data_IF_605749917783
#
_entry.id   IF_605749917783
#
_cell.length_a   1.000
_cell.length_b   1.000
_cell.length_c   1.000
_cell.angle_alpha   90.00
_cell.angle_beta   90.00
_cell.angle_gamma   90.00
#
_symmetry.space_group_name_H-M   'P 1'
#
loop_
_entity.id
_entity.type
_entity.pdbx_description
1 polymer ?
#
# COMPACT_ATOMS: atom_id res chain seq x y z
N UNK A 1 23.46 -41.61 -32.55
CA UNK A 1 25.01 -41.21 -31.81
C UNK A 1 24.08 -39.67 -31.22
N UNK A 2 23.82 -39.21 -30.23
CA UNK A 2 24.51 -39.91 -28.48
C UNK A 2 23.45 -39.02 -27.63
N UNK A 3 23.23 -40.16 -26.91
CA UNK A 3 22.14 -39.71 -25.83
C UNK A 3 23.27 -39.31 -24.72
N UNK A 4 22.95 -38.51 -23.91
CA UNK A 4 23.60 -38.46 -22.76
C UNK A 4 22.06 -38.31 -21.80
N UNK A 5 21.25 -38.51 -21.05
CA UNK A 5 20.78 -39.77 -19.68
C UNK A 5 22.09 -39.20 -18.58
N UNK A 6 21.73 -38.83 -17.39
CA UNK A 6 21.02 -39.06 -16.14
C UNK A 6 20.99 -38.02 -15.31
N UNK A 7 20.36 -38.47 -13.63
CA UNK A 7 19.35 -38.42 -13.53
C UNK A 7 18.26 -37.90 -12.75
N UNK A 8 17.04 -39.34 -12.59
CA UNK A 8 16.10 -39.02 -11.85
C UNK A 8 16.79 -39.31 -10.30
N UNK A 9 15.87 -39.08 -8.91
CA UNK A 9 16.21 -39.45 -7.82
C UNK A 9 15.02 -38.99 -7.13
N UNK A 10 14.41 -38.78 -6.01
CA UNK A 10 13.57 -39.04 -5.53
C UNK A 10 12.48 -38.99 -4.63
N UNK A 11 11.65 -40.29 -4.89
CA UNK A 11 10.54 -40.29 -4.06
C UNK A 11 10.77 -40.08 -2.73
N UNK A 12 9.66 -39.31 -1.80
CA UNK A 12 9.73 -39.17 -0.24
C UNK A 12 8.53 -39.37 -0.49
N UNK A 13 7.61 -40.62 -0.03
CA UNK A 13 6.49 -40.75 0.76
C UNK A 13 6.06 -39.35 1.85
N UNK A 14 4.44 -38.60 1.85
CA UNK A 14 4.06 -38.87 3.12
C UNK A 14 2.72 -39.48 2.61
N UNK A 15 2.01 -40.22 3.60
CA UNK A 15 0.83 -41.16 3.56
C UNK A 15 -0.07 -39.71 3.73
N UNK A 16 -1.66 -40.12 3.21
CA UNK A 16 -2.48 -39.88 3.84
C UNK A 16 -2.79 -40.69 4.89
N UNK A 17 -3.21 -40.00 6.38
CA UNK A 17 -3.89 -40.38 7.48
C UNK A 17 -5.50 -39.97 7.35
N UNK A 18 -6.09 -40.91 7.38
CA UNK A 18 -7.96 -40.79 7.24
C UNK A 18 -8.41 -40.78 8.75
N UNK A 19 -9.12 -40.54 9.32
CA UNK A 19 -10.35 -40.34 10.43
C UNK A 19 -9.98 -40.12 11.48
N UNK A 20 -10.22 -39.03 12.43
CA UNK A 20 -10.96 -39.68 13.65
C UNK A 20 -12.14 -38.85 13.79
N UNK A 21 -13.33 -39.18 14.31
CA UNK A 21 -14.80 -38.76 14.31
C UNK A 21 -14.57 -37.53 15.47
N UNK A 22 -15.96 -36.68 15.37
CA UNK A 22 -16.12 -35.79 16.06
C UNK A 22 -16.81 -36.59 17.47
N UNK A 23 -16.11 -35.38 18.68
CA UNK A 23 -16.65 -35.33 20.14
C UNK A 23 -16.99 -33.98 20.07
N UNK A 24 -18.46 -34.78 20.30
CA UNK A 24 -19.81 -33.53 20.89
C UNK A 24 -18.87 -32.75 22.14
N UNK A 25 -18.92 -31.27 22.29
CA UNK A 25 -19.29 -30.28 23.45
C UNK A 25 -20.42 -29.81 23.16
N UNK A 26 -20.99 -29.14 24.32
CA UNK A 26 -22.31 -28.77 24.09
C UNK A 26 -22.38 -27.22 23.99
N UNK A 27 -23.71 -26.94 23.16
CA UNK A 27 -23.91 -25.53 23.15
C UNK A 27 -24.93 -25.57 24.63
N UNK A 28 -24.88 -23.98 25.36
CA UNK A 28 -25.81 -23.22 25.99
C UNK A 28 -24.96 -22.29 26.87
N UNK A 29 -24.31 -21.33 26.92
CA UNK A 29 -24.16 -20.08 27.93
C UNK A 29 -25.10 -18.92 27.59
N UNK A 30 -25.83 -18.85 27.45
CA UNK A 30 -26.55 -17.29 27.23
C UNK A 30 -26.10 -16.40 28.54
N UNK A 31 -25.60 -15.07 28.85
CA UNK A 31 -25.14 -14.86 29.44
C UNK A 31 -24.96 -13.31 29.60
N UNK A 32 -26.17 -12.73 30.11
CA UNK A 32 -27.04 -11.34 30.34
C UNK A 32 -25.35 -9.95 30.26
N UNK A 33 -26.20 -9.21 29.74
CA UNK A 33 -25.97 -7.61 29.66
C UNK A 33 -26.22 -7.33 30.73
N UNK A 34 -25.13 -7.09 31.57
CA UNK A 34 -25.17 -5.90 33.01
C UNK A 34 -23.91 -5.57 33.31
N UNK A 35 -22.80 -5.51 33.38
CA UNK A 35 -21.72 -4.74 34.45
C UNK A 35 -20.76 -3.37 33.67
N UNK A 36 -21.22 -1.98 34.13
CA UNK A 36 -20.55 -1.10 34.10
C UNK A 36 -19.62 -0.99 35.27
N UNK A 37 -18.26 -1.04 35.41
CA UNK A 37 -17.67 -0.85 36.33
C UNK A 37 -17.86 1.12 37.19
N UNK A 38 -18.59 0.55 38.77
CA UNK A 38 -18.35 2.36 39.14
C UNK A 38 -17.31 2.39 39.63
N UNK A 39 -16.78 4.25 39.37
CA UNK A 39 -15.76 4.30 39.89
C UNK A 39 -16.05 4.79 41.47
N UNK A 40 -15.35 4.75 42.52
CA UNK A 40 -15.48 4.77 43.75
C UNK A 40 -14.67 6.23 44.15
N UNK A 41 -15.07 6.94 44.66
CA UNK A 41 -14.30 8.28 45.36
C UNK A 41 -14.17 8.46 46.08
N UNK A 42 -12.69 8.29 46.49
CA UNK A 42 -12.15 8.55 47.59
C UNK A 42 -12.32 9.78 48.83
N UNK A 43 -12.48 10.41 49.61
CA UNK A 43 -12.62 11.22 50.07
C UNK A 43 -11.69 11.13 50.70
N UNK A 44 -10.29 12.23 50.99
CA UNK A 44 -9.23 12.06 51.87
C UNK A 44 -9.30 13.62 52.92
N UNK A 45 -9.78 14.36 53.54
CA UNK A 45 -9.81 14.56 55.07
C UNK A 45 -8.80 16.62 54.69
N UNK A 46 -9.49 17.21 54.89
CA UNK A 46 -9.23 18.28 55.17
C UNK A 46 -8.76 18.49 56.43
N UNK A 47 -7.39 19.01 56.77
CA UNK A 47 -6.49 19.44 57.77
C UNK A 47 -5.81 21.09 57.97
N UNK A 48 -6.22 21.99 59.23
CA UNK A 48 -6.03 23.15 58.94
C UNK A 48 -4.37 23.17 59.05
N UNK A 49 -4.19 24.24 58.93
CA UNK A 49 -2.41 24.66 58.60
C UNK A 49 -2.49 26.23 58.56
N UNK A 50 -2.52 26.84 59.63
CA UNK A 50 -2.01 27.98 59.92
C UNK A 50 -1.11 29.16 58.46
N UNK A 51 -2.25 30.10 58.63
CA UNK A 51 -1.96 31.14 57.62
C UNK A 51 -0.29 32.16 58.24
N UNK A 52 0.54 31.86 57.68
CA UNK A 52 2.15 33.59 57.97
C UNK A 52 1.93 34.28 56.88
N UNK A 53 1.87 35.04 56.79
CA UNK A 53 2.01 36.46 55.60
C UNK A 53 2.67 36.06 54.71
N UNK A 54 2.78 35.45 53.58
CA UNK A 54 3.41 35.09 52.45
C UNK A 54 3.99 36.48 51.76
N UNK A 55 5.70 36.91 52.14
CA UNK A 55 6.11 38.15 51.51
C UNK A 55 6.12 38.13 49.99
N UNK A 56 5.62 38.58 49.50
CA UNK A 56 5.29 38.84 47.82
C UNK A 56 7.12 39.28 47.49
N UNK A 57 7.51 38.68 47.26
CA UNK A 57 8.87 38.64 46.15
C UNK A 57 8.64 38.88 44.61
N UNK A 58 8.61 40.13 43.94
CA UNK A 58 8.18 40.21 43.00
C UNK A 58 9.30 39.81 42.23
N UNK A 59 9.35 38.27 41.55
CA UNK A 59 10.44 37.97 40.65
C UNK A 59 10.18 38.53 39.42
N UNK A 60 10.74 39.20 38.74
CA UNK A 60 11.13 39.38 37.35
C UNK A 60 10.80 38.20 36.72
N UNK A 61 9.85 38.45 35.62
CA UNK A 61 10.01 37.52 34.87
C UNK A 61 11.47 36.94 33.97
N UNK A 62 12.07 35.96 33.70
CA UNK A 62 13.04 35.47 33.56
C UNK A 62 12.71 35.42 31.91
N UNK A 63 13.71 36.01 30.88
CA UNK A 63 12.54 36.29 29.56
C UNK A 63 13.32 35.06 29.20
N UNK A 64 11.38 34.85 28.85
CA UNK A 64 11.52 33.53 28.04
C UNK A 64 12.29 33.45 26.40
N UNK A 65 13.41 32.47 26.76
CA UNK A 65 14.24 32.45 25.24
C UNK A 65 13.36 31.94 24.31
N UNK A 66 12.82 32.31 23.06
CA UNK A 66 12.28 31.76 22.10
C UNK A 66 12.75 30.17 21.80
N UNK A 67 12.26 29.36 21.53
CA UNK A 67 12.61 28.01 21.45
C UNK A 67 12.73 27.42 19.86
N UNK A 68 12.92 28.99 19.11
CA UNK A 68 12.58 28.62 17.32
C UNK A 68 14.12 28.37 17.23
N UNK A 69 15.84 28.91 17.96
CA UNK A 69 16.94 28.71 17.42
C UNK A 69 17.52 27.52 17.37
N UNK A 70 16.94 26.34 17.91
CA UNK A 70 17.00 24.75 18.11
C UNK A 70 16.89 24.08 16.97
N UNK A 71 15.67 24.40 16.76
CA UNK A 71 14.56 24.24 15.11
C UNK A 71 15.26 24.29 13.96
N UNK A 72 15.59 25.63 14.03
CA UNK A 72 16.53 26.07 13.29
C UNK A 72 17.80 25.44 12.71
N UNK A 73 18.70 25.52 13.78
CA UNK A 73 19.93 24.79 13.94
C UNK A 73 19.98 23.21 13.87
N UNK A 74 19.22 22.71 14.25
CA UNK A 74 18.81 20.98 13.57
C UNK A 74 18.36 20.98 12.03
N UNK A 75 17.63 21.96 11.45
CA UNK A 75 17.57 22.34 10.18
C UNK A 75 18.84 22.08 9.47
N UNK A 76 20.17 23.35 9.59
CA UNK A 76 20.80 23.25 9.27
C UNK A 76 21.81 22.36 9.37
N UNK A 77 22.03 21.87 10.33
CA UNK A 77 22.82 20.39 10.60
C UNK A 77 22.66 19.74 9.92
N UNK A 78 20.87 19.11 9.75
CA UNK A 78 20.46 18.27 8.59
C UNK A 78 20.52 18.03 7.12
N UNK A 79 20.55 19.67 7.01
CA UNK A 79 20.86 19.41 5.43
C UNK A 79 22.53 19.66 5.00
N UNK A 80 23.59 20.03 5.91
CA UNK A 80 24.41 20.36 5.88
C UNK A 80 25.08 18.85 6.05
N UNK A 81 24.50 17.38 6.83
CA UNK A 81 24.62 16.47 6.24
C UNK A 81 23.78 15.75 5.00
N UNK A 82 23.20 16.20 4.58
CA UNK A 82 22.37 15.81 3.52
C UNK A 82 22.47 16.15 2.10
N UNK A 83 23.33 17.36 2.26
CA UNK A 83 24.05 18.03 0.67
C UNK A 83 24.54 16.71 0.02
N UNK A 84 26.25 16.73 0.66
CA UNK A 84 27.19 15.66 0.22
C UNK A 84 26.75 14.13 -0.01
N UNK A 85 25.89 14.00 0.87
CA UNK A 85 25.29 12.39 0.22
C UNK A 85 24.10 12.41 -0.73
N UNK A 86 23.26 13.57 -1.11
CA UNK A 86 22.72 14.27 -2.26
C UNK A 86 23.39 14.14 -3.62
N UNK A 87 24.97 15.35 -3.25
CA UNK A 87 25.49 14.88 -4.35
C UNK A 87 26.52 13.54 -4.95
N UNK A 88 26.44 12.53 -3.81
CA UNK A 88 26.76 11.30 -3.99
C UNK A 88 26.00 10.56 -4.70
N UNK A 89 24.81 10.43 -4.43
CA UNK A 89 23.74 9.89 -4.91
C UNK A 89 23.60 10.14 -6.38
N UNK A 90 23.77 11.57 -6.62
CA UNK A 90 23.52 12.41 -7.95
C UNK A 90 24.37 11.57 -8.63
N UNK A 91 25.56 11.63 -8.61
CA UNK A 91 26.60 11.10 -9.11
C UNK A 91 26.43 9.18 -9.65
N UNK A 92 25.94 8.34 -8.68
CA UNK A 92 25.61 7.50 -8.83
C UNK A 92 24.07 6.98 -9.33
N UNK A 93 23.16 7.88 -9.33
CA UNK A 93 21.88 8.00 -10.67
C UNK A 93 22.03 7.03 -11.28
N UNK A 94 23.31 7.44 -12.21
CA UNK A 94 22.89 6.94 -13.79
C UNK A 94 23.42 5.19 -13.88
N UNK A 95 23.55 4.85 -12.64
CA UNK A 95 24.87 3.36 -12.82
C UNK A 95 23.68 2.82 -12.03
N UNK A 96 24.61 1.66 -12.05
CA UNK A 96 24.19 0.36 -11.72
C UNK A 96 24.01 0.14 -10.01
N UNK A 97 24.80 0.86 -9.47
CA UNK A 97 24.49 1.57 -8.13
C UNK A 97 23.84 2.82 -7.78
N UNK A 98 22.70 3.38 -8.49
CA UNK A 98 21.67 3.50 -8.01
C UNK A 98 20.87 3.91 -7.09
N UNK A 99 20.74 4.46 -6.09
CA UNK A 99 19.52 4.25 -5.13
C UNK A 99 18.00 4.02 -5.83
N UNK A 100 17.10 2.94 -5.02
CA UNK A 100 15.95 2.71 -5.61
C UNK A 100 14.86 4.00 -6.44
N UNK A 101 15.51 4.88 -5.66
CA UNK A 101 14.51 6.56 -6.24
C UNK A 101 15.48 7.75 -6.26
N UNK A 102 15.28 8.08 -7.60
CA UNK A 102 15.96 9.64 -8.63
C UNK A 102 15.76 10.41 -8.62
N UNK A 103 16.00 11.53 -8.83
CA UNK A 103 15.47 12.49 -9.34
C UNK A 103 14.20 12.93 -8.41
N UNK A 104 13.27 14.95 -8.94
CA UNK A 104 12.25 14.51 -8.74
C UNK A 104 12.61 15.72 -9.32
N UNK A 105 10.85 15.62 -9.63
CA UNK A 105 10.36 16.19 -10.91
C UNK A 105 8.74 16.72 -10.73
N UNK A 106 8.33 17.65 -10.86
CA UNK A 106 7.18 18.77 -10.98
C UNK A 106 5.93 18.11 -11.86
N UNK A 107 6.57 17.16 -13.31
CA UNK A 107 5.31 17.20 -14.05
C UNK A 107 5.68 15.82 -14.67
N UNK A 108 5.16 14.99 -15.26
CA UNK A 108 5.25 13.51 -15.92
C UNK A 108 6.23 13.85 -17.02
N UNK A 109 5.71 15.05 -17.73
CA UNK A 109 6.68 15.52 -18.69
C UNK A 109 8.04 16.09 -18.40
N UNK A 110 8.17 16.62 -17.65
CA UNK A 110 9.54 16.86 -17.19
C UNK A 110 10.43 15.60 -16.86
N UNK A 111 10.10 14.48 -16.46
CA UNK A 111 10.77 12.89 -16.04
C UNK A 111 10.79 12.20 -17.17
N UNK A 112 10.35 12.53 -17.91
CA UNK A 112 10.46 11.96 -19.62
C UNK A 112 11.57 11.84 -20.01
N UNK A 113 12.23 13.29 -20.49
CA UNK A 113 13.77 13.26 -20.68
C UNK A 113 14.55 12.62 -19.97
N UNK A 114 14.16 12.65 -18.81
CA UNK A 114 15.20 11.96 -17.62
C UNK A 114 15.01 10.14 -17.73
N UNK A 115 13.77 9.55 -17.80
CA UNK A 115 14.11 8.22 -17.99
C UNK A 115 14.19 7.88 -19.39
N UNK A 116 14.71 8.78 -20.93
CA UNK A 116 15.09 8.49 -21.94
C UNK A 116 16.70 7.80 -21.72
N UNK A 117 17.19 9.35 -20.91
CA UNK A 117 18.92 8.10 -20.86
C UNK A 117 18.98 6.95 -20.11
N UNK A 118 18.06 6.26 -19.93
CA UNK A 118 18.34 4.88 -19.21
C UNK A 118 17.73 3.93 -20.68
N UNK A 119 18.64 2.67 -21.07
CA UNK A 119 17.62 2.36 -22.28
C UNK A 119 16.63 1.22 -21.76
N UNK A 120 16.00 1.85 -20.87
CA UNK A 120 14.95 0.99 -20.13
C UNK A 120 13.94 -0.14 -20.41
N UNK A 121 13.44 -1.00 -20.66
CA UNK A 121 12.36 -1.62 -20.72
C UNK A 121 11.07 -1.36 -19.80
N UNK A 122 10.46 -0.95 -19.65
CA UNK A 122 9.41 -0.67 -19.24
C UNK A 122 8.84 -1.93 -18.16
N UNK A 123 7.81 -1.92 -17.47
CA UNK A 123 6.93 -2.87 -16.58
C UNK A 123 6.69 -3.65 -17.36
N UNK A 124 6.09 -3.83 -18.77
CA UNK A 124 5.27 -4.59 -19.47
C UNK A 124 6.47 -5.50 -20.15
N UNK A 125 7.76 -5.75 -19.57
CA UNK A 125 8.96 -6.48 -20.26
C UNK A 125 8.29 -7.80 -19.26
N UNK A 126 8.08 -8.85 -19.77
CA UNK A 126 8.29 -10.22 -19.50
C UNK A 126 9.39 -10.66 -17.84
N UNK A 127 10.86 -10.05 -18.61
CA UNK A 127 11.35 -10.15 -17.84
C UNK A 127 11.18 -9.78 -16.16
N UNK A 128 10.25 -8.97 -15.99
CA UNK A 128 10.08 -7.99 -14.77
C UNK A 128 9.17 -8.87 -13.83
N UNK A 129 8.56 -9.91 -14.23
CA UNK A 129 6.94 -10.82 -13.98
C UNK A 129 8.07 -11.53 -12.86
N UNK A 130 9.11 -12.10 -12.94
CA UNK A 130 9.60 -12.76 -11.52
C UNK A 130 10.07 -11.80 -10.41
N UNK A 131 10.33 -10.90 -10.69
CA UNK A 131 10.64 -10.21 -10.12
C UNK A 131 9.83 -10.02 -9.03
N UNK A 132 10.44 -10.16 -7.70
CA UNK A 132 9.75 -10.47 -6.26
C UNK A 132 8.32 -10.88 -6.40
N UNK A 133 7.92 -12.20 -7.69
CA UNK A 133 6.55 -12.42 -6.89
C UNK A 133 6.58 -13.33 -5.78
N UNK A 134 7.56 -14.06 -5.18
CA UNK A 134 7.05 -14.83 -4.06
C UNK A 134 6.97 -14.09 -3.03
N UNK A 135 7.23 -12.96 -2.84
CA UNK A 135 7.49 -11.51 -2.27
C UNK A 135 6.01 -11.22 -2.15
N UNK A 136 5.80 -10.59 -3.10
CA UNK A 136 4.02 -10.22 -3.74
C UNK A 136 3.31 -10.85 -3.16
N UNK A 137 3.22 -12.32 -3.20
CA UNK A 137 2.21 -13.32 -2.57
C UNK A 137 2.64 -13.43 -1.21
N UNK A 138 3.60 -12.83 -0.26
CA UNK A 138 3.73 -12.88 0.99
C UNK A 138 2.16 -11.91 1.63
N UNK A 139 1.74 -12.25 2.75
CA UNK A 139 0.81 -11.33 3.47
C UNK A 139 1.49 -10.31 4.01
N UNK A 140 1.37 -9.09 4.13
CA UNK A 140 2.34 -7.82 5.09
C UNK A 140 1.21 -7.29 6.24
N UNK A 141 1.49 -6.44 6.94
CA UNK A 141 0.73 -5.94 8.06
C UNK A 141 -0.27 -5.10 7.67
N UNK A 142 0.40 -4.57 6.63
CA UNK A 142 -0.77 -3.68 5.34
C UNK A 142 -1.62 -4.31 4.90
N UNK A 143 -1.39 -5.59 4.71
CA UNK A 143 -2.90 -6.16 3.44
C UNK A 143 -3.87 -6.13 4.73
N UNK A 144 -3.68 -5.90 6.02
CA UNK A 144 -5.27 -6.30 6.82
C UNK A 144 -5.89 -5.71 6.93
N UNK A 145 -6.01 -4.69 7.12
CA UNK A 145 -7.16 -3.84 6.59
C UNK A 145 -7.43 -3.87 5.22
N UNK A 146 -6.75 -4.33 3.95
CA UNK A 146 -7.53 -4.88 2.53
C UNK A 146 -8.61 -6.34 2.70
N UNK A 147 -7.95 -7.18 3.64
CA UNK A 147 -8.71 -8.21 3.94
C UNK A 147 -9.73 -7.79 4.70
N UNK A 148 -10.29 -7.46 5.80
CA UNK A 148 -10.93 -6.42 6.63
C UNK A 148 -11.99 -6.06 5.77
N UNK A 149 -11.50 -5.13 4.73
CA UNK A 149 -12.94 -4.42 4.17
C UNK A 149 -13.06 -5.40 3.01
N UNK A 150 -12.52 -6.15 2.15
CA UNK A 150 -12.56 -7.29 1.00
C UNK A 150 -13.49 -8.25 1.57
N UNK A 151 -13.25 -8.92 2.95
CA UNK A 151 -14.26 -9.68 3.47
C UNK A 151 -15.81 -9.30 4.09
N UNK A 152 -15.62 -8.39 4.43
CA UNK A 152 -16.88 -7.44 4.72
C UNK A 152 -18.06 -7.47 3.48
N UNK A 153 -17.45 -6.51 2.38
CA UNK A 153 -18.01 -6.39 0.94
C UNK A 153 -18.29 -7.95 0.19
N UNK A 154 -17.45 -8.91 -0.04
CA UNK A 154 -17.28 -9.29 -0.85
C UNK A 154 -18.63 -10.44 -0.58
N UNK A 155 -19.04 -10.97 0.30
CA UNK A 155 -20.13 -11.98 0.51
C UNK A 155 -21.46 -11.19 -0.49
N UNK A 156 -21.57 -9.73 -0.85
CA UNK A 156 -22.74 -9.11 -1.44
C UNK A 156 -22.45 -8.49 -2.92
N UNK A 157 -20.70 -8.43 -3.01
CA UNK A 157 -20.31 -7.85 -4.03
C UNK A 157 -19.29 -8.82 -4.26
N UNK A 158 -19.35 -9.60 -5.95
CA UNK A 158 -18.40 -10.71 -5.81
C UNK A 158 -17.63 -10.33 -7.26
N UNK A 159 -17.74 -9.36 -7.79
CA UNK A 159 -17.18 -8.70 -8.82
C UNK A 159 -15.98 -8.33 -8.31
N UNK A 160 -14.80 -8.36 -8.38
CA UNK A 160 -13.59 -7.90 -8.20
C UNK A 160 -12.45 -7.70 -9.04
N UNK A 161 -12.44 -6.41 -9.56
CA UNK A 161 -11.30 -5.81 -10.44
C UNK A 161 -10.12 -5.55 -9.73
N UNK A 162 -8.75 -6.31 -9.77
CA UNK A 162 -7.62 -6.02 -9.26
C UNK A 162 -6.88 -5.80 -10.23
N UNK A 163 -6.29 -4.06 -10.13
CA UNK A 163 -5.75 -3.32 -10.82
C UNK A 163 -4.62 -3.29 -10.51
N UNK A 164 -3.21 -3.83 -11.35
CA UNK A 164 -2.17 -4.01 -10.66
C UNK A 164 -2.02 -5.30 -10.28
N UNK A 165 -2.76 -6.61 -9.98
CA UNK A 165 -2.69 -7.34 -9.63
C UNK A 165 -1.60 -8.30 -9.66
N UNK A 166 -1.04 -7.84 -11.00
CA UNK A 166 0.30 -8.76 -11.52
C UNK A 166 -0.03 -10.40 -11.59
N UNK A 167 0.56 -11.39 -11.33
CA UNK A 167 0.14 -12.72 -11.39
C UNK A 167 -1.14 -13.39 -10.66
N UNK A 168 -1.80 -12.26 -10.31
CA UNK A 168 -2.98 -13.06 -9.45
C UNK A 168 -2.42 -12.61 -7.28
N UNK A 169 -1.67 -11.82 -7.54
CA UNK A 169 -0.94 -12.16 -6.11
C UNK A 169 -1.32 -11.53 -4.83
N UNK A 170 -2.96 -11.02 -5.07
CA UNK A 170 -3.42 -10.74 -3.75
C UNK A 170 -4.75 -11.79 -3.65
N UNK A 171 -4.79 -12.09 -5.02
CA UNK A 171 -5.80 -13.64 -4.73
C UNK A 171 -4.76 -14.51 -3.75
N UNK A 172 -4.01 -14.91 -4.05
CA UNK A 172 -3.49 -15.96 -3.71
C UNK A 172 -3.08 -15.48 -2.43
N UNK A 173 -2.46 -14.90 -2.20
CA UNK A 173 -2.41 -14.03 -0.45
C UNK A 173 -3.15 -14.49 0.03
N UNK A 174 -4.88 -13.95 0.13
CA UNK A 174 -5.75 -13.95 0.55
C UNK A 174 -6.65 -15.27 0.62
N UNK A 175 -6.15 -16.15 -0.43
CA UNK A 175 -7.36 -17.56 -0.45
C UNK A 175 -7.49 -18.45 0.69
N UNK A 176 -6.54 -17.98 1.89
CA UNK A 176 -6.36 -18.89 3.10
C UNK A 176 -6.48 -18.28 4.24
N UNK A 177 -6.88 -16.78 3.92
CA UNK A 177 -7.77 -16.21 5.24
C UNK A 177 -9.28 -15.64 5.01
N UNK A 178 -9.97 -15.94 3.66
CA UNK A 178 -10.83 -15.38 3.38
C UNK A 178 -11.27 -15.70 2.57
N UNK A 179 -12.86 -16.42 2.80
CA UNK A 179 -13.66 -17.20 1.24
C UNK A 179 -13.72 -16.41 -0.26
N UNK A 180 -12.73 -16.94 -0.89
CA UNK A 180 -12.74 -16.75 -2.46
C UNK A 180 -13.83 -17.10 -3.53
N UNK A 181 -14.20 -18.42 -3.06
CA UNK A 181 -14.68 -19.34 -3.66
C UNK A 181 -16.08 -19.05 -4.47
N UNK A 182 -16.83 -17.67 -4.02
CA UNK A 182 -17.91 -16.77 -4.70
C UNK A 182 -17.28 -15.95 -5.30
N UNK A 183 -15.99 -15.73 -5.56
CA UNK A 183 -15.75 -14.31 -6.15
C UNK A 183 -15.17 -14.90 -7.58
N UNK A 184 -16.00 -13.73 -8.16
CA UNK A 184 -15.01 -13.67 -9.86
C UNK A 184 -13.78 -12.31 -10.03
N UNK A 185 -13.07 -13.13 -9.69
CA UNK A 185 -11.94 -12.25 -9.53
C UNK A 185 -11.11 -12.29 -10.98
N UNK A 186 -10.69 -10.84 -11.44
CA UNK A 186 -10.02 -10.06 -12.59
C UNK A 186 -9.32 -9.91 -12.26
N UNK A 187 -8.15 -9.89 -12.97
CA UNK A 187 -6.74 -9.18 -12.83
C UNK A 187 -6.92 -8.15 -14.11
N UNK A 188 -6.34 -6.79 -13.86
CA UNK A 188 -5.88 -6.00 -14.74
C UNK A 188 -4.49 -6.04 -14.58
N UNK A 189 -3.95 -6.15 -15.43
CA UNK A 189 -2.71 -5.63 -15.83
C UNK A 189 -1.96 -5.08 -17.34
N UNK A 190 -0.33 -5.07 -17.15
CA UNK A 190 -0.19 -5.06 -18.38
C UNK A 190 -0.08 -6.09 -19.17
N UNK A 191 0.13 -6.03 -20.81
CA UNK A 191 -0.15 -7.09 -21.84
C UNK A 191 0.80 -7.93 -21.56
N UNK A 192 2.75 -7.75 -21.03
CA UNK A 192 3.59 -8.77 -20.94
C UNK A 192 2.95 -9.79 -19.94
N UNK A 193 3.04 -9.24 -18.65
CA UNK A 193 2.04 -9.17 -17.05
C UNK A 193 1.41 -10.50 -17.57
N UNK A 194 0.20 -10.23 -18.31
CA UNK A 194 -0.96 -10.67 -19.15
C UNK A 194 -0.27 -12.16 -19.65
N UNK A 195 -0.04 -11.87 -20.48
CA UNK A 195 0.69 -12.84 -21.60
C UNK A 195 1.29 -14.13 -20.91
N UNK A 196 2.05 -13.56 -19.64
CA UNK A 196 2.76 -14.50 -18.69
C UNK A 196 1.63 -15.26 -17.43
N UNK A 197 0.68 -14.37 -16.90
CA UNK A 197 0.10 -15.00 -15.93
C UNK A 197 -0.85 -15.90 -17.02
N UNK A 198 -1.58 -15.81 -18.26
CA UNK A 198 -2.27 -16.93 -18.78
C UNK A 198 -1.18 -17.99 -19.36
N UNK A 199 -0.32 -17.60 -19.23
CA UNK A 199 0.75 -19.27 -19.85
C UNK A 199 1.35 -19.69 -18.47
N UNK A 200 1.34 -19.18 -17.40
CA UNK A 200 1.85 -19.76 -16.05
C UNK A 200 0.63 -20.55 -15.45
N UNK A 201 -0.66 -20.06 -15.62
CA UNK A 201 -2.55 -20.35 -15.36
C UNK A 201 -2.32 -21.86 -16.11
N UNK A 202 -1.99 -21.77 -17.44
CA UNK A 202 -2.61 -22.92 -18.34
C UNK A 202 -1.06 -24.07 -18.14
N UNK A 203 -0.25 -23.87 -17.84
CA UNK A 203 0.74 -24.78 -17.49
C UNK A 203 0.35 -25.28 -15.58
N UNK A 204 -1.02 -24.97 -15.09
CA UNK A 204 -1.29 -25.00 -13.69
C UNK A 204 -0.46 -24.34 -12.44
N UNK A 205 0.23 -23.67 -12.87
CA UNK A 205 0.83 -22.92 -11.69
C UNK A 205 0.85 -21.80 -10.98
N UNK A 206 -0.71 -21.20 -11.24
CA UNK A 206 -1.68 -19.80 -11.08
C UNK A 206 -2.96 -20.54 -11.35
N UNK A 207 -3.75 -20.55 -10.02
CA UNK A 207 -5.14 -20.53 -9.51
C UNK A 207 -5.90 -19.87 -10.83
N UNK A 208 -6.98 -21.26 -11.58
CA UNK A 208 -8.02 -21.36 -12.46
C UNK A 208 -8.54 -20.18 -12.41
N UNK A 209 -8.90 -19.92 -11.21
CA UNK A 209 -10.71 -19.05 -10.58
C UNK A 209 -10.36 -17.32 -11.01
N UNK A 210 -8.86 -17.17 -11.81
CA UNK A 210 -8.38 -16.13 -11.80
C UNK A 210 -8.89 -15.44 -13.12
N UNK A 211 -9.43 -14.60 -13.56
CA UNK A 211 -9.08 -14.15 -15.13
C UNK A 211 -8.25 -12.97 -15.19
N UNK A 212 -7.82 -13.16 -16.11
CA UNK A 212 -6.19 -12.21 -16.57
C UNK A 212 -6.96 -10.99 -17.64
N UNK A 213 -6.86 -9.61 -17.82
CA UNK A 213 -7.24 -8.74 -19.12
C UNK A 213 -5.86 -7.67 -19.15
N UNK A 214 -5.69 -7.31 -20.47
CA UNK A 214 -4.60 -6.56 -20.47
C UNK A 214 -5.84 -4.93 -21.10
N UNK A 215 -6.80 -5.16 -21.04
CA UNK A 215 -7.66 -4.51 -21.80
C UNK A 215 -8.86 -3.67 -20.64
N UNK A 216 -8.92 -2.72 -20.22
CA UNK A 216 -10.15 -1.81 -19.51
C UNK A 216 -11.43 -2.38 -20.35
N UNK A 217 -11.74 -2.16 -21.49
CA UNK A 217 -12.87 -2.50 -21.92
C UNK A 217 -13.20 -3.72 -22.49
N UNK A 218 -12.24 -4.89 -22.10
CA UNK A 218 -12.65 -6.14 -21.87
C UNK A 218 -12.77 -6.89 -20.51
N UNK A 219 -12.80 -6.25 -19.16
CA UNK A 219 -13.06 -6.11 -18.19
C UNK A 219 -14.63 -6.42 -17.74
N UNK A 220 -15.24 -7.21 -17.63
CA UNK A 220 -16.27 -7.64 -16.74
C UNK A 220 -16.83 -5.96 -15.72
N UNK A 221 -18.26 -5.78 -15.32
CA UNK A 221 -18.86 -4.93 -14.74
C UNK A 221 -18.25 -5.43 -13.46
N UNK A 222 -18.11 -4.58 -12.36
CA UNK A 222 -16.72 -4.90 -11.24
C UNK A 222 -18.09 -4.12 -10.42
N UNK A 223 -17.71 -4.66 -9.08
CA UNK A 223 -18.32 -4.06 -7.69
C UNK A 223 -17.03 -3.56 -6.87
N UNK A 224 -16.12 -4.38 -6.75
CA UNK A 224 -14.78 -3.84 -5.90
C UNK A 224 -13.75 -3.63 -6.91
N UNK A 225 -13.44 -2.68 -6.85
CA UNK A 225 -11.98 -2.21 -7.28
C UNK A 225 -10.81 -2.38 -5.98
N UNK A 226 -10.03 -3.42 -6.29
CA UNK A 226 -8.98 -3.18 -5.58
C UNK A 226 -7.34 -2.97 -6.21
N UNK A 227 -6.86 -2.06 -5.36
CA UNK A 227 -5.86 -1.39 -6.40
C UNK A 227 -4.55 -1.50 -4.91
N UNK A 228 -3.75 -2.55 -5.14
CA UNK A 228 -2.85 -2.48 -4.21
C UNK A 228 -1.21 -2.74 -4.97
N UNK A 229 -0.63 -0.86 -4.63
CA UNK A 229 0.52 -0.56 -4.90
C UNK A 229 0.92 -0.32 -7.33
N UNK A 230 -0.55 -0.48 -7.40
CA UNK A 230 -0.47 0.20 -8.80
C UNK A 230 -0.42 2.38 -9.03
N UNK A 231 -1.12 2.40 -8.16
CA UNK A 231 -1.38 3.86 -8.02
C UNK A 231 0.01 4.55 -8.38
N UNK A 232 1.13 4.12 -7.90
CA UNK A 232 2.38 5.25 -8.40
C UNK A 232 2.99 5.32 -9.68
N UNK A 233 2.60 4.36 -10.61
CA UNK A 233 2.76 3.81 -11.94
C UNK A 233 1.84 4.55 -12.96
N UNK A 234 0.69 4.46 -12.43
CA UNK A 234 -0.56 5.27 -13.41
C UNK A 234 -0.23 6.38 -14.06
N UNK A 235 -0.40 6.16 -14.99
CA UNK A 235 0.17 7.34 -16.42
C UNK A 235 -1.07 8.43 -16.46
N UNK A 236 -2.39 7.83 -16.30
CA UNK A 236 -3.59 8.77 -16.16
C UNK A 236 -3.91 9.01 -15.01
N UNK A 237 -5.25 10.14 -14.85
CA UNK A 237 -5.37 10.73 -13.43
C UNK A 237 -6.68 9.69 -13.19
N UNK A 238 -6.16 9.31 -11.73
CA UNK A 238 -7.05 8.03 -11.27
C UNK A 238 -8.88 8.11 -11.64
N UNK A 239 -8.84 8.74 -11.84
CA UNK A 239 -10.53 9.75 -12.02
C UNK A 239 -11.29 9.30 -13.38
N UNK A 240 -10.46 9.42 -13.95
CA UNK A 240 -10.39 8.76 -16.02
C UNK A 240 -10.33 7.17 -15.99
N UNK A 241 -9.28 6.29 -14.90
CA UNK A 241 -9.39 5.50 -15.05
C UNK A 241 -10.65 4.99 -14.45
N UNK A 242 -11.33 5.39 -13.10
CA UNK A 242 -12.21 4.49 -12.69
C UNK A 242 -13.76 4.77 -13.58
N UNK A 243 -13.53 5.99 -14.22
CA UNK A 243 -14.64 6.30 -15.36
C UNK A 243 -14.45 5.31 -16.70
N UNK A 244 -13.25 5.20 -16.77
CA UNK A 244 -13.08 3.81 -17.94
C UNK A 244 -13.86 2.50 -17.76
N UNK A 245 -13.82 2.30 -16.71
CA UNK A 245 -14.27 0.95 -16.05
C UNK A 245 -16.62 0.46 -16.55
N UNK A 246 -16.23 -0.42 -16.61
CA UNK A 246 -17.90 -0.30 -17.66
C UNK A 246 -18.57 -0.10 -16.73
N UNK A 247 -18.62 -0.22 -14.93
CA UNK A 247 -18.89 0.74 -14.71
C UNK A 247 -18.44 1.15 -13.18
N UNK A 248 -19.05 2.44 -12.60
CA UNK A 248 -18.07 2.78 -11.73
C UNK A 248 -18.23 1.86 -9.97
N UNK A 249 -17.28 1.01 -10.05
CA UNK A 249 -17.29 0.32 -8.48
C UNK A 249 -18.06 0.94 -7.33
N UNK A 250 -19.09 -0.24 -6.87
CA UNK A 250 -19.58 0.71 -4.85
C UNK A 250 -18.11 0.61 -4.25
N UNK A 251 -17.51 -0.23 -4.46
CA UNK A 251 -15.89 -0.12 -3.22
C UNK A 251 -15.17 -0.11 -3.96
N UNK A 252 -13.98 0.70 -3.77
CA UNK A 252 -12.50 0.98 -4.22
C UNK A 252 -11.69 0.72 -2.86
N UNK A 253 -11.08 -0.52 -2.83
CA UNK A 253 -10.20 -0.74 -1.57
C UNK A 253 -8.72 -0.03 -2.19
N UNK A 254 -7.88 0.73 -1.68
CA UNK A 254 -6.64 1.35 -2.00
C UNK A 254 -5.20 0.39 -1.03
N UNK A 255 -4.23 0.71 -1.77
CA UNK A 255 -3.15 -0.10 -1.01
C UNK A 255 -1.89 0.44 -1.02
N UNK A 256 -0.91 0.39 -0.46
CA UNK A 256 -0.03 1.62 -1.06
C UNK A 256 0.31 2.55 -1.76
N UNK A 257 -0.66 3.46 -1.76
CA UNK A 257 -1.08 5.04 -1.80
C UNK A 257 0.41 5.98 -1.57
N UNK A 258 1.29 5.97 -2.88
CA UNK A 258 2.38 7.40 -2.19
C UNK A 258 1.86 8.36 -1.82
N UNK A 259 2.17 8.82 -1.37
CA UNK A 259 1.29 10.77 -0.74
C UNK A 259 2.68 11.22 0.08
N UNK A 260 2.43 12.50 0.52
CA UNK A 260 2.78 13.33 1.06
C UNK A 260 2.51 14.59 1.23
N UNK A 261 2.60 15.13 2.49
CA UNK A 261 2.44 16.54 3.08
C UNK A 261 3.29 17.74 2.21
N UNK A 262 2.78 17.95 1.04
CA UNK A 262 3.61 18.97 0.18
C UNK A 262 3.24 19.06 -1.38
N UNK A 263 4.28 19.51 -2.63
CA UNK A 263 3.76 19.83 -3.13
C UNK A 263 3.90 17.73 -4.29
N UNK A 264 3.11 17.56 -5.30
CA UNK A 264 3.27 16.19 -5.95
C UNK A 264 4.82 16.48 -6.52
N UNK A 265 5.41 15.11 -6.73
CA UNK A 265 6.90 15.09 -6.74
C UNK A 265 6.62 13.30 -7.50
N UNK A 266 6.83 13.83 -9.19
CA UNK A 266 7.68 12.73 -10.21
C UNK A 266 8.95 12.15 -10.09
N UNK A 267 9.11 11.04 -9.68
CA UNK A 267 10.51 10.46 -8.90
C UNK A 267 10.59 8.90 -10.48
N UNK A 268 12.15 8.82 -10.51
CA UNK A 268 12.43 7.40 -10.82
C UNK A 268 12.47 6.78 -9.83
N UNK A 269 11.78 5.46 -10.22
CA UNK A 269 11.97 4.25 -9.39
C UNK A 269 12.92 2.83 -9.77
N UNK A 270 14.20 2.31 -9.70
CA UNK A 270 14.67 1.19 -9.95
C UNK A 270 13.65 -0.05 -9.16
N UNK A 271 13.15 -0.65 -10.59
CA UNK A 271 13.13 -2.11 -10.13
C UNK A 271 13.87 -3.34 -11.12
N UNK A 272 14.87 -3.84 -10.09
CA UNK A 272 15.60 -4.55 -11.12
C UNK A 272 16.81 -4.05 -11.74
N UNK A 273 16.46 -4.22 -13.12
CA UNK A 273 17.32 -3.56 -13.92
C UNK A 273 16.44 -2.62 -14.64
N UNK A 274 15.35 -2.40 -14.53
CA UNK A 274 14.70 -1.35 -14.75
C UNK A 274 14.66 -0.22 -14.06
N UNK A 275 14.06 1.19 -15.12
CA UNK A 275 13.97 2.72 -14.72
C UNK A 275 12.16 2.76 -14.76
N UNK A 276 11.65 3.28 -13.49
CA UNK A 276 10.07 3.59 -14.24
C UNK A 276 9.57 4.46 -13.33
N UNK A 277 8.60 5.47 -14.10
CA UNK A 277 8.21 6.60 -13.43
C UNK A 277 7.49 6.38 -12.24
N UNK A 278 7.27 6.78 -11.20
CA UNK A 278 6.86 7.08 -9.97
C UNK A 278 6.00 7.95 -9.60
N UNK A 279 4.87 8.58 -9.29
CA UNK A 279 4.15 9.45 -8.35
C UNK A 279 3.68 9.28 -7.09
N UNK A 280 4.71 10.67 -6.75
CA UNK A 280 4.42 10.77 -5.20
C UNK A 280 3.21 11.67 -5.10
N UNK A 281 2.29 11.55 -4.50
CA UNK A 281 0.93 12.68 -4.76
C UNK A 281 1.26 13.12 -3.78
N UNK A 282 0.02 14.71 -3.73
CA UNK A 282 0.01 15.70 -2.34
C UNK A 282 -1.23 15.23 -1.91
N UNK A 283 -0.55 14.82 -0.58
CA UNK A 283 -2.17 13.92 0.07
C UNK A 283 -3.63 14.80 0.02
N UNK A 284 -3.63 15.95 0.83
CA UNK A 284 -4.74 16.72 0.33
C UNK A 284 -5.47 17.29 -0.95
N UNK A 285 -4.93 17.30 -1.81
CA UNK A 285 -5.12 17.25 -3.15
C UNK A 285 -5.96 15.55 -3.99
N UNK A 286 -4.91 14.29 -3.14
CA UNK A 286 -5.62 13.70 -3.63
C UNK A 286 -7.04 13.03 -2.77
N UNK A 287 -7.05 13.15 -1.36
CA UNK A 287 -8.50 12.81 -0.93
C UNK A 287 -9.48 14.07 -1.39
N UNK A 288 -9.31 14.81 -1.64
CA UNK A 288 -10.45 16.23 -2.20
C UNK A 288 -10.60 15.48 -3.82
N UNK A 289 -9.76 14.91 -4.57
CA UNK A 289 -9.82 14.31 -5.56
C UNK A 289 -10.76 12.91 -5.84
N UNK A 290 -10.61 11.98 -4.21
CA UNK A 290 -11.98 11.10 -4.11
C UNK A 290 -12.89 11.43 -3.54
N UNK A 291 -13.13 12.54 -2.68
CA UNK A 291 -14.59 12.89 -2.65
C UNK A 291 -14.87 13.71 -3.57
N UNK A 292 -14.37 14.42 -5.03
CA UNK A 292 -14.74 15.19 -6.36
C UNK A 292 -15.33 13.37 -7.13
N UNK A 293 -14.85 12.48 -7.00
CA UNK A 293 -15.03 11.54 -7.65
C UNK A 293 -16.31 10.96 -7.51
N UNK A 294 -17.61 11.49 -5.99
CA UNK A 294 -18.34 10.92 -5.58
C UNK A 294 -18.60 9.68 -4.60
N UNK A 295 -16.87 9.69 -3.90
CA UNK A 295 -16.77 8.22 -3.03
C UNK A 295 -16.56 9.38 -1.60
N UNK A 296 -17.30 8.48 -0.65
CA UNK A 296 -16.58 8.74 0.40
C UNK A 296 -15.77 8.06 1.09
N UNK A 297 -15.02 8.45 2.11
CA UNK A 297 -14.05 7.38 2.67
C UNK A 297 -14.78 7.20 3.91
N UNK A 298 -14.47 5.85 4.13
CA UNK A 298 -15.16 4.88 5.79
C UNK A 298 -13.98 4.78 6.03
N UNK A 299 -12.55 4.52 5.51
CA UNK A 299 -11.78 4.39 6.59
C UNK A 299 -10.28 4.52 5.87
N UNK A 300 -9.16 4.79 6.73
CA UNK A 300 -7.80 5.44 6.01
C UNK A 300 -6.41 4.77 7.22
N UNK A 301 -5.68 4.02 6.72
CA UNK A 301 -4.67 3.66 7.48
C UNK A 301 -3.20 4.22 6.62
N UNK A 302 -2.45 4.42 7.73
CA UNK A 302 -1.05 4.54 7.47
C UNK A 302 -0.28 3.45 7.48
N UNK A 303 0.98 2.99 5.99
CA UNK A 303 2.45 2.48 5.98
C UNK A 303 3.37 2.79 6.12
N UNK A 304 3.84 3.29 7.13
CA UNK A 304 5.23 3.72 7.27
C UNK A 304 6.00 3.19 6.87
N UNK A 305 6.16 1.94 6.37
CA UNK A 305 7.36 1.35 6.43
C UNK A 305 7.90 1.30 5.04
N UNK A 306 7.12 1.31 4.24
CA UNK A 306 6.65 1.66 2.80
C UNK A 306 7.33 2.79 2.52
N UNK A 307 7.16 3.99 3.22
CA UNK A 307 7.82 5.36 2.77
C UNK A 307 9.04 5.44 2.38
N UNK A 308 9.31 6.12 1.48
CA UNK A 308 10.42 7.21 0.87
C UNK A 308 11.08 8.31 0.88
N UNK A 309 12.58 8.02 1.03
CA UNK A 309 13.03 9.23 1.01
C UNK A 309 13.91 9.05 -0.30
N UNK A 310 13.89 10.44 -1.40
CA UNK A 310 14.83 10.17 -2.22
C UNK A 310 15.88 10.92 -2.27
N UNK A 311 16.70 10.12 -2.01
CA UNK A 311 18.79 9.87 -1.62
C UNK A 311 19.06 11.56 -2.59
N UNK A 312 18.70 11.70 -3.57
CA UNK A 312 18.96 13.12 -4.60
C UNK A 312 18.31 14.20 -3.98
N UNK A 313 17.22 13.90 -3.27
CA UNK A 313 16.43 15.02 -2.86
C UNK A 313 15.91 14.88 -1.68
N UNK A 314 16.89 14.74 -0.46
CA UNK A 314 16.74 14.24 0.73
C UNK A 314 16.13 15.46 1.73
N UNK A 315 15.73 16.36 1.32
CA UNK A 315 15.32 17.93 2.15
C UNK A 315 13.58 17.91 1.53
N UNK A 316 13.10 17.00 0.63
CA UNK A 316 11.69 16.55 0.40
C UNK A 316 11.19 16.08 1.57
N UNK A 317 11.84 15.47 2.14
CA UNK A 317 11.26 14.70 3.54
C UNK A 317 11.07 13.06 2.97
N UNK A 318 10.50 12.10 3.85
CA UNK A 318 10.22 11.21 4.09
C UNK A 318 8.38 11.16 3.32
N UNK A 319 8.24 10.59 2.28
CA UNK A 319 6.65 10.35 1.90
C UNK A 319 5.71 9.16 2.49
N UNK A 320 4.93 9.41 2.91
CA UNK A 320 4.57 8.03 3.34
C UNK A 320 3.35 7.53 2.42
N UNK A 321 3.10 6.11 2.92
CA UNK A 321 2.01 5.23 1.97
C UNK A 321 0.98 5.05 2.92
N UNK A 322 -0.05 4.88 2.14
CA UNK A 322 -1.56 5.02 2.62
C UNK A 322 -2.11 3.93 2.36
N UNK A 323 -3.19 3.49 2.67
CA UNK A 323 -4.48 2.80 2.21
C UNK A 323 -5.84 3.51 2.62
N UNK A 324 -6.67 3.16 1.56
CA UNK A 324 -8.30 3.76 2.28
C UNK A 324 -9.13 3.10 1.60
N UNK A 325 -10.31 3.02 2.14
CA UNK A 325 -11.55 1.94 2.09
C UNK A 325 -12.65 3.55 1.91
N UNK A 326 -13.22 3.16 0.63
CA UNK A 326 -14.16 4.53 -0.25
C UNK A 326 -15.29 3.57 -0.84
N UNK A 327 -16.17 4.11 -0.48
CA UNK A 327 -17.58 3.60 -0.84
C UNK A 327 -18.68 4.41 -1.52
N UNK A 328 -19.29 4.80 -2.62
CA UNK A 328 -19.77 5.19 -3.98
C UNK A 328 -21.28 5.74 -2.78
N UNK A 329 -21.26 7.27 -2.77
CA UNK A 329 -22.24 7.99 -2.09
C UNK A 329 -23.67 7.39 -2.46
N UNK A 330 -23.89 6.55 -3.59
CA UNK A 330 -25.16 6.54 -3.56
C UNK A 330 -25.89 5.20 -2.83
N UNK A 331 -24.29 4.51 -2.20
CA UNK A 331 -24.40 3.06 -1.62
C UNK A 331 -24.40 3.78 -0.13
N UNK A 332 -24.72 4.70 0.73
CA UNK A 332 -24.86 4.86 1.42
C UNK A 332 -26.55 5.48 2.26
N UNK A 333 -27.23 5.17 1.74
CA UNK A 333 -29.02 5.03 1.88
C UNK A 333 -29.35 3.88 2.18
#
# INVERSE_FOLDING_TARGET
MGRRNWPCGSCGLWRRHRGTRPGNIPTDVACDRRDRPRWVQVSGAQAHARSLPAMIVMASPAPQLRPGWRKAANRALRLAVALPRAGAARLLAATEHSARFSGAYNSSAALTPALARFKTRGYDDESVVDVSFDEMCRRETWDYPILFWLGRYLPDLPFVLDAGGHLGTKYIAFSDLINLSGAHWTVHDLPGIVRAARARQNRGELPAAITFEDRLDQTPATDILLVSGFLPYLDIPFSEFVAALRRRPKVILLNKVAVRDGAEIFTIERIGSARVPYRIRNRSQWESRISAMGYEMLDSWNISEIGHVIPTHPWLGRSKSRGYALLRRDEIE
#
